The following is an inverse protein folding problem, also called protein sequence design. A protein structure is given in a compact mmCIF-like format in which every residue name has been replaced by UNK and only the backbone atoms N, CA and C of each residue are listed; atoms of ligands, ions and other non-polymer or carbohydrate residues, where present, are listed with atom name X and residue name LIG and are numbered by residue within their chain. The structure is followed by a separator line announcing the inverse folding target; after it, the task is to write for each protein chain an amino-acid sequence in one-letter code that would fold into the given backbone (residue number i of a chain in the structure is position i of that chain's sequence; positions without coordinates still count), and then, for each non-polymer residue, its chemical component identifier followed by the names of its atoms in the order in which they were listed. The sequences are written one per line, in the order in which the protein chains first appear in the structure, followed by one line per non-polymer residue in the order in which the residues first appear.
data_IF_540311330661
#
_entry.id   IF_540311330661
#
_cell.length_a   1.000
_cell.length_b   1.000
_cell.length_c   1.000
_cell.angle_alpha   90.00
_cell.angle_beta   90.00
_cell.angle_gamma   90.00
#
_symmetry.space_group_name_H-M   'P 1'
#
loop_
_entity.id
_entity.type
_entity.pdbx_description
1 polymer ?
#
# COMPACT_ATOMS: atom_id res chain seq x y z
N UNK A 1 -3.11 4.56 -7.14
CA UNK A 1 -1.97 3.95 -8.09
C UNK A 1 -1.21 3.77 -7.25
N UNK A 2 -0.36 2.23 -7.99
CA UNK A 2 1.17 2.24 -7.04
C UNK A 2 1.29 0.51 -8.01
N UNK A 3 2.24 0.20 -7.30
CA UNK A 3 3.27 -1.17 -7.11
C UNK A 3 2.08 -2.69 -7.44
N UNK A 4 1.78 -3.54 -8.77
CA UNK A 4 1.29 -5.15 -8.71
C UNK A 4 2.40 -5.95 -8.97
N UNK A 5 2.44 -6.87 -7.85
CA UNK A 5 3.12 -7.72 -7.17
C UNK A 5 2.30 -9.29 -6.64
N UNK A 6 2.70 -10.29 -7.06
CA UNK A 6 2.24 -11.47 -6.47
C UNK A 6 2.96 -11.85 -5.52
N UNK A 7 2.19 -12.21 -4.20
CA UNK A 7 2.25 -12.27 -2.76
C UNK A 7 2.69 -13.41 -2.98
N UNK A 8 3.10 -14.75 -3.07
CA UNK A 8 3.63 -15.90 -2.79
C UNK A 8 4.14 -16.24 -1.19
N UNK A 9 3.04 -16.83 0.00
CA UNK A 9 4.26 -17.49 0.65
C UNK A 9 4.46 -19.07 0.96
N UNK A 10 5.32 -19.17 1.42
CA UNK A 10 6.34 -20.57 1.92
C UNK A 10 6.21 -20.49 2.98
N UNK A 11 6.20 -22.08 3.67
CA UNK A 11 7.12 -22.17 5.12
C UNK A 11 8.45 -22.50 4.69
N UNK A 12 9.69 -22.29 5.61
CA UNK A 12 10.86 -21.84 5.12
C UNK A 12 11.69 -22.55 6.28
N UNK A 13 12.41 -23.21 6.14
CA UNK A 13 13.69 -23.17 7.56
C UNK A 13 14.32 -22.25 7.41
N UNK A 14 15.31 -21.84 8.49
CA UNK A 14 16.22 -21.14 8.57
C UNK A 14 17.78 -22.07 8.10
N UNK A 15 18.13 -23.12 7.55
CA UNK A 15 18.96 -23.99 6.72
C UNK A 15 18.43 -23.91 5.74
N UNK A 16 17.07 -23.68 5.20
CA UNK A 16 17.13 -23.18 3.41
C UNK A 16 17.19 -21.88 3.25
N UNK A 17 16.91 -20.72 4.48
CA UNK A 17 17.57 -19.51 4.03
C UNK A 17 19.18 -19.40 3.84
N UNK A 18 19.84 -20.13 4.87
CA UNK A 18 21.33 -20.09 4.70
C UNK A 18 22.30 -20.84 3.36
N UNK A 19 21.30 -21.72 3.03
CA UNK A 19 21.42 -22.81 1.47
C UNK A 19 21.38 -21.82 0.69
N UNK A 20 20.47 -21.32 0.54
CA UNK A 20 20.33 -19.85 -0.83
C UNK A 20 20.64 -18.12 -0.08
N UNK A 21 21.69 -18.67 0.30
CA UNK A 21 21.99 -17.50 1.05
C UNK A 21 21.25 -15.43 1.03
N UNK A 22 20.09 -15.98 1.53
CA UNK A 22 18.67 -14.85 2.08
C UNK A 22 18.97 -14.51 3.51
N UNK A 23 19.18 -13.50 3.15
CA UNK A 23 18.80 -12.80 4.93
C UNK A 23 17.56 -13.01 5.27
N UNK A 24 17.75 -13.34 6.49
CA UNK A 24 16.83 -13.50 7.34
C UNK A 24 15.62 -11.94 7.97
N UNK A 25 14.68 -11.98 7.60
CA UNK A 25 14.02 -10.97 8.40
C UNK A 25 13.97 -9.66 7.54
N UNK A 26 14.41 -9.61 6.43
CA UNK A 26 14.64 -8.51 5.74
C UNK A 26 13.89 -9.03 4.54
N UNK A 27 13.61 -7.33 3.68
CA UNK A 27 12.58 -7.63 2.73
C UNK A 27 14.00 -6.77 1.75
N UNK A 28 14.57 -8.20 0.60
CA UNK A 28 15.87 -7.92 -0.20
C UNK A 28 15.01 -7.91 -1.75
N UNK A 29 15.20 -6.91 -2.85
CA UNK A 29 15.42 -6.62 -3.79
C UNK A 29 15.87 -7.69 -4.67
N UNK A 30 15.53 -8.60 -6.13
CA UNK A 30 16.26 -9.33 -6.40
C UNK A 30 16.29 -9.60 -7.76
N UNK A 31 17.32 -9.98 -8.56
CA UNK A 31 16.66 -10.63 -10.16
C UNK A 31 15.84 -11.20 -10.56
N UNK A 32 15.33 -11.67 -11.78
CA UNK A 32 14.55 -12.80 -12.02
C UNK A 32 15.18 -13.95 -11.84
N UNK A 33 16.79 -14.10 -11.96
CA UNK A 33 17.36 -15.42 -11.90
C UNK A 33 17.63 -15.95 -11.07
N UNK A 34 17.59 -15.00 -9.44
CA UNK A 34 17.57 -15.36 -7.75
C UNK A 34 16.17 -15.97 -7.84
N UNK A 35 15.34 -15.16 -7.92
CA UNK A 35 14.10 -15.35 -7.80
C UNK A 35 13.45 -16.92 -8.46
N UNK A 36 13.95 -17.04 -9.62
CA UNK A 36 13.44 -18.50 -10.39
C UNK A 36 13.85 -19.35 -9.32
N UNK A 37 15.33 -19.38 -9.04
CA UNK A 37 16.36 -20.46 -8.48
C UNK A 37 15.35 -20.73 -7.02
N UNK A 38 14.74 -19.70 -6.44
CA UNK A 38 14.13 -19.60 -5.12
C UNK A 38 12.79 -20.18 -5.23
N UNK A 39 12.19 -19.98 -6.62
CA UNK A 39 10.81 -20.81 -6.78
C UNK A 39 11.26 -21.92 -7.14
N UNK A 40 11.88 -22.46 -8.24
CA UNK A 40 12.60 -23.91 -8.58
C UNK A 40 12.78 -24.60 -6.80
N UNK A 41 13.47 -24.05 -5.67
CA UNK A 41 13.34 -25.07 -4.81
C UNK A 41 12.62 -24.70 -3.51
N UNK A 42 11.35 -24.30 -4.33
CA UNK A 42 10.30 -24.05 -3.26
C UNK A 42 8.95 -24.65 -3.99
N UNK A 43 8.14 -25.71 -3.12
CA UNK A 43 7.08 -26.48 -4.10
C UNK A 43 5.90 -25.06 -4.20
N UNK A 44 5.72 -24.48 -5.38
CA UNK A 44 5.29 -23.47 -5.65
C UNK A 44 3.29 -24.02 -5.49
N UNK A 45 2.84 -23.64 -4.21
CA UNK A 45 1.47 -23.87 -3.99
C UNK A 45 0.70 -22.34 -4.06
N UNK A 46 -0.04 -22.58 -5.56
CA UNK A 46 -1.15 -21.31 -5.83
C UNK A 46 -2.17 -20.96 -4.98
N UNK A 47 -2.54 -22.01 -4.00
CA UNK A 47 -3.67 -21.34 -2.48
C UNK A 47 -2.98 -20.53 -2.06
N UNK A 48 -1.58 -20.50 -1.52
CA UNK A 48 -0.81 -19.33 -1.32
C UNK A 48 -0.42 -17.80 -1.94
N UNK A 49 -0.97 -17.95 -3.09
CA UNK A 49 -0.60 -16.61 -3.47
C UNK A 49 -1.88 -15.41 -3.27
N UNK A 50 -2.02 -14.17 -3.96
CA UNK A 50 -2.38 -13.41 -3.95
C UNK A 50 -2.31 -11.76 -4.31
N UNK A 51 -2.95 -11.40 -5.16
CA UNK A 51 -2.56 -10.02 -5.38
C UNK A 51 -1.74 -9.22 -4.28
N UNK A 52 -0.74 -8.15 -3.92
CA UNK A 52 -0.09 -7.64 -3.64
C UNK A 52 0.64 -6.46 -4.26
N UNK A 53 1.01 -5.88 -3.28
CA UNK A 53 1.85 -4.57 -3.38
C UNK A 53 0.98 -3.48 -2.30
N UNK A 54 1.18 -2.11 -2.00
CA UNK A 54 0.79 -1.39 -0.70
C UNK A 54 -0.46 -0.68 -1.05
N UNK A 55 -0.27 -0.21 -2.53
CA UNK A 55 -1.56 0.47 -2.93
C UNK A 55 -3.13 -0.88 -3.46
N UNK A 56 -2.13 -1.68 -3.38
CA UNK A 56 -3.65 -3.02 -3.98
C UNK A 56 -4.19 -2.94 -2.60
N UNK A 57 -3.27 -3.65 -1.74
CA UNK A 57 -3.94 -3.72 -0.20
C UNK A 57 -4.78 -2.78 -0.34
N UNK A 58 -4.69 -1.26 -0.22
CA UNK A 58 -5.25 -0.44 0.28
C UNK A 58 -6.80 0.07 -0.24
N UNK A 59 -6.41 -0.37 -1.83
CA UNK A 59 -7.60 -0.47 -2.48
C UNK A 59 -8.87 -1.94 -2.41
N UNK A 60 -8.27 -2.43 -2.19
CA UNK A 60 -9.04 -4.08 -1.88
C UNK A 60 -9.31 -3.77 -0.51
N UNK A 61 -8.73 -2.78 0.50
CA UNK A 61 -9.44 -2.38 1.87
C UNK A 61 -10.92 -1.69 1.93
N UNK A 62 -10.64 -0.80 1.02
CA UNK A 62 -11.91 -0.01 0.55
C UNK A 62 -12.68 -0.76 -0.27
N UNK A 63 -12.87 -1.67 -0.84
CA UNK A 63 -13.93 -2.47 -1.58
C UNK A 63 -14.31 -3.40 -0.58
N UNK A 64 -13.47 -3.79 0.39
CA UNK A 64 -14.03 -4.77 1.67
C UNK A 64 -14.90 -3.85 2.49
N UNK A 65 -14.63 -2.87 2.75
CA UNK A 65 -15.66 -2.18 3.19
C UNK A 65 -16.97 -1.48 2.75
N UNK A 66 -17.07 -1.48 1.73
CA UNK A 66 -18.28 -1.60 0.85
C UNK A 66 -18.00 -0.06 -0.17
N UNK A 67 -16.82 0.78 -0.47
CA UNK A 67 -16.51 1.29 -1.23
C UNK A 67 -16.34 1.29 -2.66
N UNK A 68 -16.20 1.81 -3.52
CA UNK A 68 -15.81 1.48 -5.28
C UNK A 68 -14.41 1.70 -5.21
N UNK A 69 -13.35 1.15 -6.07
CA UNK A 69 -12.50 1.69 -6.13
C UNK A 69 -11.65 0.89 -7.57
N UNK A 70 -10.84 1.54 -8.39
CA UNK A 70 -10.41 1.62 -9.24
C UNK A 70 -8.64 1.20 -8.96
N UNK A 71 -7.71 0.35 -9.62
CA UNK A 71 -6.69 0.40 -9.33
C UNK A 71 -5.96 0.38 -10.70
N UNK A 72 -4.86 1.40 -11.07
CA UNK A 72 -3.85 1.73 -11.93
C UNK A 72 -2.93 1.17 -11.34
N UNK A 73 -2.09 0.20 -12.11
CA UNK A 73 -1.09 -0.93 -11.99
C UNK A 73 -0.56 -1.30 -12.84
N UNK A 74 0.45 -2.06 -12.98
CA UNK A 74 1.17 -2.79 -14.23
C UNK A 74 1.61 -4.30 -13.93
N UNK A 75 1.03 -5.25 -14.90
CA UNK A 75 1.20 -6.45 -14.54
C UNK A 75 1.79 -6.83 -15.95
N UNK A 76 2.17 -8.02 -16.44
CA UNK A 76 2.50 -8.59 -17.24
C UNK A 76 1.52 -9.48 -18.45
N UNK A 77 1.29 -9.89 -19.53
CA UNK A 77 0.95 -10.94 -20.10
C UNK A 77 1.56 -12.27 -19.70
N UNK A 78 1.85 -13.04 -18.51
CA UNK A 78 2.26 -13.66 -17.63
C UNK A 78 1.39 -14.95 -16.99
N UNK A 79 1.60 -15.92 -16.46
CA UNK A 79 0.18 -16.69 -15.80
C UNK A 79 0.25 -15.91 -14.34
N UNK A 80 1.34 -15.56 -13.69
CA UNK A 80 1.54 -14.52 -12.56
C UNK A 80 0.36 -12.89 -12.59
N UNK A 81 0.87 -12.52 -13.97
CA UNK A 81 -0.69 -11.23 -14.07
C UNK A 81 -1.69 -11.78 -14.29
N UNK A 82 -2.06 -12.37 -15.55
CA UNK A 82 -3.53 -13.51 -15.55
C UNK A 82 -4.08 -13.27 -13.73
N UNK A 83 -2.97 -14.19 -12.32
CA UNK A 83 -3.75 -14.50 -11.59
C UNK A 83 -3.86 -13.33 -10.57
N UNK A 84 -2.73 -12.29 -10.70
CA UNK A 84 -3.10 -10.93 -10.63
C UNK A 84 -4.22 -10.42 -10.28
N UNK A 85 -4.45 -10.02 -11.92
CA UNK A 85 -6.39 -9.45 -12.23
C UNK A 85 -7.30 -10.35 -12.06
N UNK A 86 -7.17 -11.76 -11.83
CA UNK A 86 -8.50 -12.32 -11.68
C UNK A 86 -8.55 -12.56 -10.01
N UNK A 87 -7.88 -12.63 -8.99
CA UNK A 87 -7.26 -12.38 -7.58
C UNK A 87 -8.45 -10.77 -7.16
N UNK A 88 -7.56 -9.42 -8.13
CA UNK A 88 -7.85 -8.18 -8.20
C UNK A 88 -9.10 -7.87 -8.05
N UNK A 89 -9.85 -8.82 -9.33
CA UNK A 89 -11.12 -8.37 -9.73
C UNK A 89 -12.63 -9.44 -8.56
N UNK A 90 -12.15 -9.92 -8.29
CA UNK A 90 -12.98 -10.93 -7.06
C UNK A 90 -12.77 -10.47 -5.89
N UNK A 91 -12.25 -9.17 -5.65
CA UNK A 91 -12.04 -8.54 -4.69
C UNK A 91 -13.24 -6.97 -5.07
N UNK A 92 -13.78 -6.77 -6.29
CA UNK A 92 -14.45 -6.14 -7.11
C UNK A 92 -13.51 -5.41 -7.31
N UNK A 93 -12.80 -4.97 -7.26
CA UNK A 93 -11.79 -3.63 -7.81
C UNK A 93 -11.83 -3.91 -9.53
N UNK A 94 -11.74 -2.82 -10.27
CA UNK A 94 -11.91 -2.49 -11.91
C UNK A 94 -10.23 -1.94 -11.70
N UNK A 95 -9.55 -2.43 -13.06
CA UNK A 95 -8.53 -2.18 -13.74
C UNK A 95 -8.44 -1.49 -14.66
N UNK A 96 -7.66 -1.12 -15.18
CA UNK A 96 -7.63 -0.94 -17.42
C UNK A 96 -7.33 -2.04 -17.86
N UNK A 97 -6.73 -3.17 -17.54
CA UNK A 97 -6.63 -4.19 -18.24
C UNK A 97 -7.80 -5.27 -18.27
N UNK A 98 -7.92 -5.66 -19.60
CA UNK A 98 -8.15 -6.66 -19.95
C UNK A 98 -7.45 -7.78 -20.33
N UNK A 99 -7.71 -8.95 -20.37
CA UNK A 99 -7.01 -10.23 -20.64
C UNK A 99 -5.89 -9.86 -22.43
N UNK A 100 -6.91 -9.03 -23.33
CA UNK A 100 -6.42 -8.57 -24.55
C UNK A 100 -5.50 -7.48 -24.46
N UNK A 101 -5.19 -6.52 -23.36
CA UNK A 101 -4.70 -5.87 -23.46
C UNK A 101 -3.49 -5.42 -22.52
N UNK A 102 -2.99 -6.70 -21.69
CA UNK A 102 -1.72 -6.28 -20.70
C UNK A 102 -0.83 -6.88 -21.48
N UNK A 103 0.21 -6.07 -21.74
CA UNK A 103 1.49 -5.89 -22.39
C UNK A 103 2.17 -7.28 -22.09
N UNK A 104 2.80 -7.33 -23.12
CA UNK A 104 4.26 -8.40 -22.70
C UNK A 104 5.38 -8.49 -21.85
N UNK A 105 6.09 -9.10 -20.88
CA UNK A 105 7.09 -8.91 -20.16
C UNK A 105 6.63 -10.10 -18.79
N UNK A 106 7.48 -9.91 -17.48
CA UNK A 106 7.46 -9.97 -16.39
C UNK A 106 6.43 -9.55 -15.35
N UNK A 107 5.14 -10.37 -14.41
CA UNK A 107 4.79 -10.17 -13.77
C UNK A 107 5.82 -9.84 -12.47
N UNK A 108 6.06 -8.75 -11.44
CA UNK A 108 6.43 -8.93 -10.06
C UNK A 108 5.87 -9.79 -9.56
N UNK A 109 6.90 -9.93 -8.33
CA UNK A 109 6.94 -10.99 -7.42
C UNK A 109 7.22 -10.85 -5.95
N UNK A 110 6.55 -11.28 -5.08
CA UNK A 110 7.12 -11.09 -3.77
C UNK A 110 7.52 -12.13 -3.10
N UNK A 111 8.42 -12.97 -2.80
CA UNK A 111 8.55 -14.72 -2.10
C UNK A 111 8.66 -14.17 -0.63
N UNK A 112 7.62 -14.44 0.24
CA UNK A 112 7.16 -14.12 1.23
C UNK A 112 7.36 -15.52 2.05
N UNK A 113 9.04 -15.98 2.49
CA UNK A 113 9.32 -16.89 3.62
C UNK A 113 9.04 -16.83 5.20
N UNK A 114 8.19 -17.76 5.78
CA UNK A 114 7.93 -17.80 7.35
C UNK A 114 8.62 -19.00 7.38
N UNK A 115 9.25 -18.56 8.48
CA UNK A 115 10.31 -19.62 9.30
C UNK A 115 9.61 -19.80 10.94
N UNK A 116 9.62 -21.05 11.27
CA UNK A 116 9.19 -21.69 12.74
C UNK A 116 8.80 -20.22 13.77
N UNK A 117 9.52 -18.95 14.20
CA UNK A 117 10.04 -17.88 14.98
C UNK A 117 8.87 -17.07 13.90
N UNK A 118 7.96 -17.39 12.91
CA UNK A 118 7.18 -16.43 12.45
C UNK A 118 8.33 -15.43 12.21
N UNK A 119 9.16 -15.28 11.36
CA UNK A 119 9.88 -14.45 11.07
C UNK A 119 9.74 -14.51 9.79
N UNK A 120 9.81 -12.97 8.90
CA UNK A 120 9.29 -12.71 7.78
C UNK A 120 10.14 -12.54 7.06
N UNK A 121 10.79 -13.34 5.64
CA UNK A 121 11.27 -12.88 4.66
C UNK A 121 11.13 -12.60 3.29
N UNK A 122 11.59 -11.91 2.97
CA UNK A 122 10.88 -11.32 1.95
C UNK A 122 12.32 -11.20 0.35
N UNK A 123 11.83 -11.83 -0.99
CA UNK A 123 12.69 -11.94 -2.00
C UNK A 123 11.94 -11.15 -3.00
N UNK A 124 11.97 -10.09 -3.38
CA UNK A 124 10.89 -9.28 -4.03
C UNK A 124 11.98 -8.73 -5.02
N UNK A 125 10.72 -9.26 -6.51
CA UNK A 125 11.40 -9.08 -8.29
C UNK A 125 10.35 -8.37 -8.80
N UNK A 126 10.61 -6.57 -8.79
CA UNK A 126 9.42 -6.10 -9.47
C UNK A 126 9.01 -6.41 -10.69
N UNK A 127 9.90 -6.78 -11.52
CA UNK A 127 9.26 -6.84 -13.05
C UNK A 127 8.88 -6.00 -13.70
N UNK A 128 7.94 -5.59 -14.43
CA UNK A 128 7.02 -4.91 -15.15
C UNK A 128 6.74 -3.98 -14.59
N UNK A 129 6.56 -3.87 -13.06
CA UNK A 129 5.51 -2.55 -12.20
C UNK A 129 6.66 -1.61 -12.38
N UNK A 130 7.72 -1.61 -12.44
CA UNK A 130 9.59 -0.81 -12.71
C UNK A 130 9.12 0.33 -13.48
N UNK A 131 8.13 -0.53 -14.66
CA UNK A 131 8.08 0.17 -15.78
C UNK A 131 6.85 0.93 -15.95
N UNK A 132 5.84 1.37 -14.58
CA UNK A 132 4.87 1.95 -14.73
C UNK A 132 4.59 3.16 -14.82
N UNK A 133 3.97 3.38 -15.99
CA UNK A 133 4.49 5.03 -16.64
C UNK A 133 2.98 5.99 -16.87
N UNK A 134 2.52 6.70 -17.24
CA UNK A 134 1.49 7.70 -17.36
C UNK A 134 0.63 6.26 -18.50
N UNK A 135 1.41 5.76 -18.71
CA UNK A 135 -0.04 4.62 -19.70
C UNK A 135 -0.47 4.16 -18.89
N UNK A 136 -0.53 4.07 -18.07
CA UNK A 136 -1.31 2.83 -16.79
C UNK A 136 -2.58 3.67 -15.98
N UNK A 137 -2.30 5.35 -16.31
CA UNK A 137 -2.71 6.38 -15.25
C UNK A 137 -4.59 6.36 -16.67
N UNK A 138 -5.68 5.44 -16.08
CA UNK A 138 -6.86 5.44 -17.08
C UNK A 138 -7.34 7.12 -16.45
N UNK A 139 -7.83 8.35 -17.45
CA UNK A 139 -7.75 9.33 -17.00
C UNK A 139 -9.15 9.45 -17.01
N UNK A 140 -10.07 8.50 -17.24
CA UNK A 140 -11.50 8.33 -17.24
C UNK A 140 -12.17 8.04 -16.07
N UNK A 141 -11.45 7.12 -15.43
CA UNK A 141 -12.11 6.45 -14.24
C UNK A 141 -11.32 7.80 -12.98
N UNK A 142 -9.81 7.88 -13.39
CA UNK A 142 -9.13 9.34 -12.71
C UNK A 142 -10.59 10.56 -12.21
N UNK A 143 -11.42 10.65 -13.28
CA UNK A 143 -11.84 12.00 -13.27
C UNK A 143 -13.51 11.38 -12.68
N UNK A 144 -13.90 10.51 -12.64
CA UNK A 144 -15.10 9.95 -12.43
C UNK A 144 -14.95 9.55 -10.87
N UNK A 145 -13.03 10.04 -10.11
CA UNK A 145 -13.63 9.34 -8.92
C UNK A 145 -13.44 10.76 -7.74
N UNK A 146 -13.62 10.32 -6.09
CA UNK A 146 -13.83 11.02 -5.05
C UNK A 146 -12.27 11.49 -4.75
N UNK A 147 -11.27 10.57 -5.01
CA UNK A 147 -9.89 10.57 -4.13
C UNK A 147 -8.80 9.67 -5.22
N UNK A 148 -7.70 10.50 -5.82
CA UNK A 148 -6.63 9.88 -6.18
C UNK A 148 -5.95 9.32 -5.10
N UNK A 149 -5.53 7.96 -5.04
CA UNK A 149 -4.24 7.39 -4.07
C UNK A 149 -2.95 7.17 -4.48
N UNK A 150 -2.28 7.63 -4.36
CA UNK A 150 -0.95 6.95 -4.87
C UNK A 150 0.45 6.59 -3.45
N UNK A 151 0.84 5.70 -3.97
CA UNK A 151 1.61 4.74 -3.41
C UNK A 151 3.27 5.51 -3.57
N UNK A 152 3.74 5.47 -2.34
CA UNK A 152 4.78 6.17 -2.10
C UNK A 152 6.25 5.74 -3.40
N UNK A 153 6.24 4.30 -3.18
CA UNK A 153 7.35 3.26 -3.91
C UNK A 153 7.51 3.41 -5.22
N UNK A 154 6.47 4.31 -5.49
CA UNK A 154 6.39 5.06 -7.15
C UNK A 154 7.46 5.54 -7.80
N UNK A 155 7.78 6.72 -6.22
CA UNK A 155 8.83 7.55 -7.08
C UNK A 155 10.06 6.51 -6.82
N UNK A 156 10.45 5.65 -6.62
CA UNK A 156 11.94 5.00 -7.11
C UNK A 156 12.10 4.38 -8.55
N UNK A 157 11.10 4.55 -9.45
CA UNK A 157 11.61 4.61 -10.86
C UNK A 157 10.91 6.00 -11.51
N UNK A 158 12.05 7.00 -12.78
CA UNK A 158 11.65 8.09 -13.41
C UNK A 158 10.44 8.04 -14.06
N UNK A 159 10.07 6.93 -14.50
CA UNK A 159 8.31 7.14 -15.22
C UNK A 159 7.41 6.83 -14.41
N UNK A 160 7.60 6.25 -12.97
CA UNK A 160 6.59 6.17 -11.72
C UNK A 160 6.03 7.63 -11.57
N UNK A 161 7.61 8.18 -10.95
CA UNK A 161 7.10 9.75 -10.47
C UNK A 161 6.69 10.90 -11.47
N UNK A 162 7.20 10.64 -12.82
CA UNK A 162 6.25 11.22 -14.03
C UNK A 162 4.75 11.11 -14.12
N UNK A 163 4.29 9.33 -13.77
CA UNK A 163 2.64 8.95 -13.98
C UNK A 163 2.43 10.09 -12.53
N UNK A 164 3.05 9.71 -11.53
CA UNK A 164 2.57 10.13 -10.11
C UNK A 164 2.18 12.34 -10.26
N UNK A 165 3.48 12.51 -10.73
CA UNK A 165 3.03 14.34 -11.17
C UNK A 165 1.69 14.25 -11.93
N UNK A 166 1.64 13.56 -13.25
CA UNK A 166 0.68 13.20 -14.14
C UNK A 166 -0.65 12.99 -13.48
N UNK A 167 -0.94 12.80 -13.12
CA UNK A 167 -2.21 11.60 -12.51
C UNK A 167 -2.34 12.75 -11.60
N UNK A 168 -1.48 13.66 -10.66
CA UNK A 168 -1.74 14.27 -9.53
C UNK A 168 -2.52 15.55 -10.22
N UNK A 169 -1.74 15.99 -11.30
CA UNK A 169 -1.92 17.09 -12.35
C UNK A 169 -4.06 17.03 -12.90
N UNK A 170 -3.84 16.07 -13.33
CA UNK A 170 -4.91 15.05 -14.11
C UNK A 170 -6.15 15.31 -12.87
N UNK A 171 -6.31 15.02 -11.51
CA UNK A 171 -6.54 15.08 -10.21
C UNK A 171 -7.50 16.76 -10.23
N UNK A 172 -6.41 16.80 -9.84
CA UNK A 172 -6.64 18.80 -9.56
C UNK A 172 -7.13 19.26 -10.63
N UNK A 173 -6.85 19.73 -12.28
CA UNK A 173 -8.10 19.91 -12.80
C UNK A 173 -9.27 19.33 -12.72
N UNK A 174 -9.33 18.07 -12.02
CA UNK A 174 -11.31 18.10 -12.57
C UNK A 174 -11.60 18.16 -11.04
N UNK A 175 -11.20 18.69 -10.20
CA UNK A 175 -11.72 18.72 -9.05
C UNK A 175 -11.41 17.15 -7.64
N UNK A 176 -10.87 16.41 -8.55
CA UNK A 176 -10.86 15.40 -7.44
C UNK A 176 -9.45 15.34 -6.91
N UNK A 177 -9.80 15.27 -5.44
CA UNK A 177 -9.07 15.28 -4.19
C UNK A 177 -7.60 14.25 -4.36
N UNK A 178 -6.52 14.49 -3.81
CA UNK A 178 -5.13 13.97 -4.33
C UNK A 178 -4.87 13.43 -2.80
N UNK A 179 -4.75 12.16 -2.91
CA UNK A 179 -3.67 11.36 -1.41
C UNK A 179 -2.41 10.83 -1.75
N UNK A 180 -1.35 11.19 -0.98
CA UNK A 180 -0.25 10.19 -1.03
C UNK A 180 0.26 9.72 0.43
N UNK A 181 0.81 8.61 0.19
CA UNK A 181 1.44 7.47 0.96
C UNK A 181 2.68 7.71 1.05
N UNK A 182 3.57 7.98 2.24
CA UNK A 182 5.03 7.83 2.00
C UNK A 182 5.84 6.71 2.18
N UNK A 183 5.28 5.52 2.03
CA UNK A 183 4.98 4.47 2.38
C UNK A 183 6.38 3.27 2.66
N UNK A 184 7.72 4.00 2.88
CA UNK A 184 8.63 3.70 3.82
C UNK A 184 9.94 4.66 4.10
N UNK A 185 10.45 4.80 5.67
CA UNK A 185 11.22 5.43 6.26
C UNK A 185 12.49 5.71 4.61
N UNK A 186 12.92 4.67 4.86
CA UNK A 186 14.50 4.35 3.83
C UNK A 186 14.44 5.32 2.24
N UNK A 187 12.85 4.67 1.61
CA UNK A 187 12.24 5.22 -0.09
C UNK A 187 12.12 7.04 0.43
N UNK A 188 11.87 7.26 1.65
CA UNK A 188 11.46 8.76 1.91
C UNK A 188 12.80 9.93 2.15
N UNK A 189 14.11 8.79 2.41
CA UNK A 189 15.45 9.77 2.89
C UNK A 189 15.98 9.33 1.38
N UNK A 190 16.01 8.97 0.64
CA UNK A 190 16.82 8.36 -1.03
C UNK A 190 16.33 9.22 -1.88
N UNK A 191 14.75 9.66 -1.75
CA UNK A 191 14.37 9.84 -3.00
C UNK A 191 13.38 11.54 -2.53
N UNK A 192 13.66 11.64 -1.33
CA UNK A 192 13.29 12.90 -0.68
C UNK A 192 12.79 14.18 -1.83
N UNK A 193 13.85 14.36 -2.72
CA UNK A 193 13.68 15.32 -3.43
C UNK A 193 12.59 15.33 -4.80
N UNK A 194 12.40 13.77 -5.13
CA UNK A 194 11.60 13.12 -5.64
C UNK A 194 9.92 13.25 -5.10
N UNK A 195 9.84 13.43 -4.00
CA UNK A 195 9.07 13.73 -2.91
C UNK A 195 8.32 14.85 -3.02
N UNK A 196 9.35 15.69 -3.27
CA UNK A 196 8.96 17.47 -3.13
C UNK A 196 8.82 18.05 -4.56
N UNK A 197 8.83 16.83 -5.47
CA UNK A 197 8.45 17.38 -7.24
C UNK A 197 7.03 17.18 -7.14
N UNK A 198 6.89 15.39 -6.68
CA UNK A 198 5.13 15.49 -6.67
C UNK A 198 3.98 15.66 -5.86
N UNK A 199 5.04 16.03 -4.85
CA UNK A 199 3.68 16.68 -3.60
C UNK A 199 3.30 18.46 -4.04
N UNK A 200 4.72 19.03 -4.75
CA UNK A 200 4.47 20.25 -5.66
C UNK A 200 3.67 21.45 -4.11
N UNK A 201 2.84 22.02 -4.76
CA UNK A 201 1.99 22.91 -4.06
C UNK A 201 1.15 22.42 -3.00
N UNK A 202 1.76 20.58 -2.50
CA UNK A 202 0.95 20.22 -1.50
C UNK A 202 -0.39 18.99 -2.05
N UNK A 203 -0.68 17.98 -1.15
CA UNK A 203 -2.36 17.27 -1.72
C UNK A 203 -2.94 17.40 -0.27
N UNK A 204 -4.18 16.86 -0.61
CA UNK A 204 -5.23 16.89 0.40
C UNK A 204 -5.11 16.00 1.23
N UNK A 205 -4.55 15.10 1.00
CA UNK A 205 -4.51 13.87 2.53
C UNK A 205 -2.87 13.31 2.36
N UNK A 206 -2.23 13.42 3.00
CA UNK A 206 -1.04 12.42 3.52
C UNK A 206 -1.26 11.35 4.41
N UNK A 207 -0.85 10.19 4.24
CA UNK A 207 -0.46 9.30 5.12
C UNK A 207 0.98 8.88 5.16
N UNK A 208 1.52 8.99 6.05
CA UNK A 208 2.58 8.36 6.71
C UNK A 208 2.97 7.61 8.47
N UNK A 209 3.79 7.16 8.54
CA UNK A 209 3.97 6.64 10.29
C UNK A 209 5.03 7.54 10.69
N UNK A 210 5.17 8.01 12.28
CA UNK A 210 5.86 8.33 12.76
C UNK A 210 7.20 8.41 12.24
N UNK A 211 8.34 7.17 11.81
CA UNK A 211 9.13 7.53 11.32
C UNK A 211 9.79 8.25 10.00
N UNK A 212 8.46 7.71 8.66
CA UNK A 212 8.36 8.71 7.50
C UNK A 212 7.90 9.99 7.83
N UNK A 213 7.17 10.80 8.92
CA UNK A 213 7.27 11.97 9.01
C UNK A 213 8.16 12.52 9.73
N UNK A 214 9.00 12.22 10.22
CA UNK A 214 10.57 12.69 10.53
C UNK A 214 11.10 12.81 9.41
N UNK A 215 11.58 11.65 9.09
CA UNK A 215 12.56 11.57 7.80
C UNK A 215 11.95 12.31 6.64
N UNK A 216 11.05 12.47 6.19
CA UNK A 216 10.41 13.51 5.28
C UNK A 216 10.29 14.87 5.84
N UNK A 217 10.30 15.25 6.92
CA UNK A 217 10.54 16.90 7.56
C UNK A 217 11.80 16.99 7.91
N UNK A 218 12.55 16.09 8.15
CA UNK A 218 14.09 16.19 8.74
C UNK A 218 13.78 16.40 10.15
N UNK A 219 12.93 16.55 11.17
CA UNK A 219 12.88 16.71 12.14
C UNK A 219 13.15 15.56 13.64
N UNK A 220 13.76 15.88 14.33
CA UNK A 220 14.10 14.74 14.81
C UNK A 220 13.47 14.52 16.64
N UNK A 221 11.69 14.62 16.13
CA UNK A 221 10.65 14.68 17.19
C UNK A 221 8.87 14.39 15.99
N UNK A 222 8.17 14.36 16.47
CA UNK A 222 6.80 14.19 15.85
C UNK A 222 6.23 15.32 16.17
N UNK A 223 6.73 16.14 17.04
CA UNK A 223 5.32 17.60 17.75
C UNK A 223 6.46 18.60 16.42
N UNK A 224 7.54 18.34 15.82
CA UNK A 224 7.76 19.42 15.17
C UNK A 224 7.53 18.57 13.69
N UNK A 225 7.40 17.86 13.25
CA UNK A 225 7.49 16.77 12.19
C UNK A 225 6.11 17.17 12.00
N UNK A 226 4.93 17.20 12.59
CA UNK A 226 3.59 17.30 12.88
C UNK A 226 2.99 18.33 12.28
N UNK A 227 3.94 20.03 12.34
CA UNK A 227 3.60 21.09 12.29
C UNK A 227 4.10 21.50 10.90
N UNK A 228 5.51 20.91 10.85
CA UNK A 228 5.83 20.65 9.20
C UNK A 228 5.31 20.15 7.86
N UNK A 229 4.44 19.09 8.28
CA UNK A 229 3.83 18.34 7.33
C UNK A 229 1.80 19.34 6.81
N UNK A 230 2.09 20.42 8.08
CA UNK A 230 0.91 20.97 7.35
C UNK A 230 1.14 22.18 6.23
N UNK A 231 2.22 22.37 5.79
CA UNK A 231 3.02 22.87 4.82
C UNK A 231 2.74 21.95 3.21
N UNK A 232 2.51 21.31 3.32
CA UNK A 232 2.68 20.27 2.27
C UNK A 232 1.23 19.44 2.02
N UNK A 233 0.45 19.30 3.35
CA UNK A 233 -0.74 18.65 3.06
C UNK A 233 -1.86 19.45 3.70
N UNK A 234 -2.85 19.12 3.25
CA UNK A 234 -4.34 19.96 3.69
C UNK A 234 -4.83 19.15 5.03
N UNK A 235 -4.53 17.98 4.91
CA UNK A 235 -5.22 17.08 5.79
C UNK A 235 -4.35 15.52 5.88
N UNK A 236 -4.27 14.88 6.98
CA UNK A 236 -2.77 13.84 7.15
C UNK A 236 -3.44 12.60 8.57
N UNK A 237 -3.07 11.73 7.88
CA UNK A 237 -2.59 10.71 9.22
C UNK A 237 -1.41 9.84 9.58
N UNK A 238 -0.74 10.18 10.42
CA UNK A 238 0.71 9.77 11.19
C UNK A 238 -0.06 8.61 12.20
N UNK A 239 0.34 7.41 11.40
CA UNK A 239 0.83 6.20 12.60
C UNK A 239 1.49 6.02 13.38
N UNK A 240 0.89 5.31 14.87
CA UNK A 240 1.73 5.46 15.43
C UNK A 240 1.94 3.93 16.57
N UNK A 241 1.63 2.86 15.28
CA UNK A 241 1.37 1.43 15.90
C UNK A 241 0.61 1.40 16.83
N UNK A 242 1.12 0.42 17.60
CA UNK A 242 0.64 0.27 19.17
C UNK A 242 0.40 1.50 20.27
N UNK A 243 0.34 2.40 19.63
CA UNK A 243 -0.14 4.16 20.28
C UNK A 243 -1.80 4.34 19.48
N UNK A 244 -1.80 4.16 18.50
CA UNK A 244 -3.04 4.59 17.58
C UNK A 244 -2.35 5.32 16.76
N UNK A 245 -3.23 6.52 16.23
CA UNK A 245 -2.62 7.44 15.46
C UNK A 245 -3.67 8.67 15.62
N UNK A 246 -2.55 9.70 15.06
CA UNK A 246 -3.05 10.98 14.95
C UNK A 246 -3.45 11.92 13.82
N UNK A 247 -4.45 12.38 13.68
CA UNK A 247 -5.19 12.78 12.51
C UNK A 247 -4.76 14.53 12.20
N UNK A 248 -4.70 14.99 11.56
CA UNK A 248 -4.90 16.97 11.36
C UNK A 248 -6.05 16.75 10.17
N UNK A 249 -7.17 17.33 10.86
CA UNK A 249 -8.19 17.10 9.94
C UNK A 249 -8.23 18.87 9.00
N UNK A 250 -6.80 19.59 9.47
CA UNK A 250 -6.89 20.88 8.24
C UNK A 250 -7.55 22.22 9.45
N UNK A 251 -8.08 21.77 10.62
CA UNK A 251 -7.96 22.91 11.72
C UNK A 251 -7.03 22.33 13.04
N UNK A 252 -7.47 20.79 13.29
CA UNK A 252 -7.05 20.49 14.80
C UNK A 252 -6.45 19.07 14.92
N UNK A 253 -5.48 18.89 15.69
CA UNK A 253 -5.26 17.78 15.82
C UNK A 253 -6.35 16.73 16.48
N UNK A 254 -6.30 15.47 16.28
CA UNK A 254 -7.67 14.51 16.47
C UNK A 254 -6.45 13.22 16.76
N UNK A 255 -6.65 12.89 18.11
CA UNK A 255 -5.86 11.77 18.50
C UNK A 255 -6.84 10.65 18.33
N UNK A 256 -5.87 9.43 18.12
CA UNK A 256 -7.20 8.29 17.61
C UNK A 256 -6.90 7.12 18.65
N UNK A 257 -7.65 6.43 19.33
CA UNK A 257 -6.98 5.67 20.68
C UNK A 257 -6.57 4.29 19.58
N UNK A 258 -5.46 3.53 20.28
CA UNK A 258 -5.06 2.03 19.50
C UNK A 258 -6.24 1.28 20.03
N UNK A 259 -6.60 0.07 19.24
CA UNK A 259 -7.55 -1.14 19.62
C UNK A 259 -6.29 -2.06 20.21
N UNK A 260 -6.16 -2.51 21.50
CA UNK A 260 -5.41 -3.38 21.65
C UNK A 260 -5.58 -5.40 21.67
N UNK A 261 -4.73 -5.16 20.99
CA UNK A 261 -4.37 -6.91 20.37
C UNK A 261 -3.23 -7.70 20.27
N UNK A 262 -3.27 -8.66 20.53
CA UNK A 262 -1.74 -9.72 20.06
C UNK A 262 -1.47 -9.67 18.54
N UNK A 263 -1.03 -8.75 18.41
CA UNK A 263 -0.47 -8.81 16.69
C UNK A 263 0.73 -9.78 16.51
N UNK A 264 0.17 -10.87 15.54
CA UNK A 264 0.50 -11.89 14.77
C UNK A 264 1.58 -11.11 13.98
N UNK A 265 1.05 -10.26 12.96
CA UNK A 265 2.00 -9.96 11.65
C UNK A 265 0.87 -8.54 11.00
N UNK A 266 2.55 -7.60 11.20
CA UNK A 266 2.06 -5.73 10.91
C UNK A 266 2.14 -5.78 9.48
N UNK A 267 2.05 -6.32 8.47
CA UNK A 267 2.26 -6.24 6.98
C UNK A 267 0.90 -6.01 6.66
N UNK A 268 0.39 -4.66 5.92
CA UNK A 268 -0.66 -4.21 5.96
C UNK A 268 -1.44 -3.20 6.72
N UNK A 269 -1.12 -3.07 7.82
CA UNK A 269 -1.58 -2.33 8.83
C UNK A 269 -1.83 -1.25 8.17
N UNK A 270 -0.84 -0.44 7.47
CA UNK A 270 -0.68 1.03 7.27
C UNK A 270 -1.74 1.09 6.02
N UNK A 271 -1.87 0.33 5.28
CA UNK A 271 -2.90 -0.07 3.88
C UNK A 271 -3.87 -0.40 4.49
N UNK A 272 -4.26 -1.56 4.98
CA UNK A 272 -5.41 -1.32 5.80
C UNK A 272 -5.97 -0.04 6.34
N UNK A 273 -5.31 0.68 7.46
CA UNK A 273 -5.77 1.92 7.80
C UNK A 273 -5.94 2.96 6.71
N UNK A 274 -5.00 3.15 5.96
CA UNK A 274 -5.26 4.47 4.43
C UNK A 274 -6.86 4.05 4.19
N UNK A 275 -7.08 2.23 3.74
CA UNK A 275 -8.03 2.09 3.21
C UNK A 275 -9.47 2.44 3.34
N UNK A 276 -9.35 1.71 4.82
CA UNK A 276 -10.43 1.86 5.83
C UNK A 276 -10.69 3.70 6.04
N UNK A 277 -9.64 4.55 5.97
CA UNK A 277 -10.14 6.07 6.56
C UNK A 277 -10.32 6.27 4.93
N UNK A 278 -9.84 5.85 3.36
CA UNK A 278 -10.08 6.79 2.69
C UNK A 278 -12.01 5.81 2.73
N UNK A 279 -11.98 4.92 2.84
CA UNK A 279 -13.45 4.54 3.20
C UNK A 279 -14.96 5.42 3.72
N UNK A 280 -14.03 5.69 4.87
CA UNK A 280 -14.56 6.36 5.97
C UNK A 280 -14.86 8.06 5.10
N UNK A 281 -14.04 8.46 4.55
CA UNK A 281 -14.10 9.99 4.15
C UNK A 281 -15.06 10.17 2.96
N UNK A 282 -15.30 9.22 2.38
CA UNK A 282 -16.05 8.98 1.11
C UNK A 282 -17.45 8.88 1.39
N UNK A 283 -17.24 7.84 2.37
CA UNK A 283 -18.88 7.69 3.16
C UNK A 283 -19.15 8.31 3.78
N UNK A 284 -18.82 9.72 4.23
CA UNK A 284 -19.29 11.19 4.82
C UNK A 284 -19.34 10.85 6.19
N UNK A 285 -18.27 9.89 6.87
CA UNK A 285 -17.98 10.30 8.52
C UNK A 285 -17.28 11.17 8.36
N UNK A 286 -16.73 11.58 9.65
CA UNK A 286 -15.94 12.54 10.15
C UNK A 286 -14.33 11.72 9.93
N UNK A 287 -13.30 13.28 9.96
CA UNK A 287 -11.87 12.49 10.06
C UNK A 287 -12.04 11.91 11.38
N UNK A 288 -12.44 11.73 12.46
CA UNK A 288 -12.19 11.27 13.85
C UNK A 288 -13.21 9.73 13.77
N UNK A 289 -14.42 9.72 13.35
CA UNK A 289 -15.07 8.31 12.62
C UNK A 289 -14.66 7.52 11.76
N UNK A 290 -13.76 8.00 10.60
CA UNK A 290 -13.19 7.47 10.05
C UNK A 290 -11.60 6.83 10.20
N UNK A 291 -10.85 7.72 11.38
CA UNK A 291 -9.70 7.36 12.11
C UNK A 291 -9.89 6.62 12.67
N UNK A 292 -11.15 6.43 13.67
CA UNK A 292 -11.30 5.06 14.61
C UNK A 292 -11.80 3.97 13.64
N UNK A 293 -12.51 4.36 12.86
CA UNK A 293 -12.33 2.84 11.32
C UNK A 293 -11.23 2.33 11.24
N UNK A 294 -10.25 3.45 10.82
CA UNK A 294 -8.84 2.71 9.95
C UNK A 294 -8.24 2.31 11.27
N UNK A 295 -8.19 2.47 12.61
CA UNK A 295 -7.44 2.16 13.84
C UNK A 295 -8.02 0.46 14.22
N UNK A 296 -9.42 0.57 14.01
CA UNK A 296 -9.82 -0.92 14.36
C UNK A 296 -9.51 -1.70 13.84
N UNK A 297 -10.09 -1.42 11.87
CA UNK A 297 -9.18 -2.71 10.69
C UNK A 297 -7.74 -2.56 10.93
N UNK A 298 -6.80 -1.79 10.93
CA UNK A 298 -5.62 -2.47 11.55
C UNK A 298 -5.17 -3.14 12.43
N UNK A 299 -5.91 -2.89 13.78
CA UNK A 299 -5.95 -3.61 14.53
C UNK A 299 -6.18 -4.51 14.34
N UNK A 300 -7.18 -5.11 13.90
CA UNK A 300 -7.83 -6.69 13.62
C UNK A 300 -6.94 -7.12 12.27
N UNK A 301 -6.37 -6.46 11.14
CA UNK A 301 -5.41 -7.25 10.55
C UNK A 301 -4.48 -7.92 10.89
N UNK A 302 -3.68 -7.21 11.82
CA UNK A 302 -2.43 -7.64 12.74
C UNK A 302 -2.51 -8.81 13.07
N UNK A 303 -4.08 -9.22 13.63
CA UNK A 303 -4.04 -10.19 14.66
C UNK A 303 -3.89 -11.81 13.62
N UNK A 304 -3.62 -12.23 12.58
CA UNK A 304 -3.53 -12.58 11.33
C UNK A 304 -1.93 -12.44 10.48
N UNK A 305 -2.21 -13.66 9.03
CA UNK A 305 -0.94 -13.32 8.34
C UNK A 305 -1.80 -12.54 7.16
N UNK A 306 -1.15 -11.75 6.28
CA UNK A 306 -1.70 -11.23 5.28
C UNK A 306 -1.62 -9.86 5.77
N UNK A 307 -1.83 -9.28 4.77
CA UNK A 307 -2.79 -7.75 4.84
C UNK A 307 -3.82 -7.68 4.38
N UNK A 308 -4.95 -8.46 4.71
CA UNK A 308 -6.22 -8.44 4.44
C UNK A 308 -7.33 -8.96 5.23
N UNK A 309 -8.16 -8.56 5.55
CA UNK A 309 -9.61 -9.13 6.42
C UNK A 309 -10.58 -10.06 5.58
N UNK A 310 -11.10 -10.85 6.19
CA UNK A 310 -12.14 -11.76 5.41
C UNK A 310 -13.45 -11.08 5.63
N UNK A 311 -14.45 -10.71 4.54
CA UNK A 311 -15.30 -10.12 4.69
C UNK A 311 -16.00 -10.02 5.74
N UNK A 312 -16.55 -10.76 6.84
CA UNK A 312 -17.24 -11.47 7.96
C UNK A 312 -16.32 -10.31 8.68
N UNK A 313 -14.68 -10.44 9.24
CA UNK A 313 -14.15 -9.48 9.98
C UNK A 313 -14.51 -7.98 9.58
N UNK A 314 -14.66 -7.62 8.48
CA UNK A 314 -15.05 -6.45 7.59
C UNK A 314 -16.01 -5.71 8.45
N UNK A 315 -17.63 -7.25 8.50
CA UNK A 315 -18.62 -6.54 8.79
C UNK A 315 -18.51 -5.92 10.36
N UNK A 316 -17.77 -6.96 10.82
CA UNK A 316 -17.63 -6.93 12.28
C UNK A 316 -17.05 -5.15 12.96
N UNK A 317 -16.16 -5.16 11.90
CA UNK A 317 -15.36 -3.90 12.39
C UNK A 317 -16.39 -2.89 12.11
N UNK A 318 -17.38 -2.54 11.17
CA UNK A 318 -18.09 -1.88 10.79
C UNK A 318 -18.91 -1.48 11.60
N UNK A 319 -19.92 -3.07 12.55
CA UNK A 319 -20.74 -2.45 13.73
C UNK A 319 -20.46 -2.52 14.81
N UNK A 320 -18.79 -2.30 15.30
CA UNK A 320 -18.40 -2.10 16.48
C UNK A 320 -18.16 -0.25 16.30
N UNK A 321 -18.39 0.43 15.07
CA UNK A 321 -18.08 1.54 14.53
C UNK A 321 -19.58 2.81 15.72
N UNK A 322 -20.72 1.71 15.17
CA UNK A 322 -21.65 2.51 15.83
C UNK A 322 -21.65 1.87 17.19
#
# INVERSE_FOLDING_TARGET
MGNALVDIVFDASDEFLEEHSVQKGVMTLVDEAHQDRLIQALDLDQNKMQCGGSAANTIIAINQFGGDSYYACKVANDDFGKFYLEDLRSTGVDTLYTPATVPDGITGKCLVMVTSDASRTMQTFLGVTTEFSTKEVDTTALKDSNYLYIEGYLITSDEGREAMKFAKKVAESHDVKTSLTLSDPSIVNIFKDGFKEVIGDGVDLLFCNEEEAMAYTGKSNLEEAREELKTIAKTFAITQGKNGAMIFDGDTFIDIEPYPVKAIDTVGAGDMFAGAFLYGITNHHSMAEAGKLASMGSSEVVTQYGPRLEWHEVKDVLKRLH
#
